data_IF_293732049604
#
_entry.id   IF_293732049604
#
_cell.length_a   1.000
_cell.length_b   1.000
_cell.length_c   1.000
_cell.angle_alpha   90.00
_cell.angle_beta   90.00
_cell.angle_gamma   90.00
#
_symmetry.space_group_name_H-M   'P 1'
#
loop_
_entity.id
_entity.type
_entity.pdbx_description
1 polymer ?
#
# COMPACT_ATOMS: atom_id res chain seq x y z
N UNK A 1 29.03 -37.20 19.09
CA UNK A 1 27.67 -36.18 19.60
C UNK A 1 27.64 -34.97 18.14
N UNK A 2 26.72 -35.78 17.47
CA UNK A 2 26.35 -34.71 16.09
C UNK A 2 24.78 -33.91 16.27
N UNK A 3 24.77 -32.88 17.09
CA UNK A 3 23.46 -32.34 17.21
C UNK A 3 23.32 -31.07 16.13
N UNK A 4 22.77 -32.02 14.77
CA UNK A 4 22.41 -30.91 13.20
C UNK A 4 20.72 -30.04 14.02
N UNK A 5 20.80 -28.79 14.39
CA UNK A 5 19.92 -28.21 14.63
C UNK A 5 19.39 -28.04 13.10
N UNK A 6 17.98 -28.29 13.07
CA UNK A 6 17.28 -28.19 11.56
C UNK A 6 17.47 -27.24 11.68
N UNK A 7 17.43 -25.82 11.09
CA UNK A 7 16.85 -24.42 10.87
C UNK A 7 15.41 -24.75 10.02
N UNK A 8 14.63 -24.49 10.07
CA UNK A 8 13.16 -24.37 9.54
C UNK A 8 13.08 -22.77 8.93
N UNK A 9 14.12 -22.50 8.11
CA UNK A 9 14.08 -21.48 7.32
C UNK A 9 12.76 -21.47 6.35
N UNK A 10 12.07 -20.77 6.86
CA UNK A 10 10.42 -20.85 6.34
C UNK A 10 10.80 -19.15 5.29
N UNK A 11 11.00 -19.32 4.52
CA UNK A 11 10.94 -17.90 4.15
C UNK A 11 9.73 -17.96 3.59
N UNK A 12 9.16 -16.67 4.60
CA UNK A 12 7.46 -16.17 4.67
C UNK A 12 7.49 -15.76 3.55
N UNK A 13 6.43 -15.97 2.21
CA UNK A 13 6.30 -15.64 1.24
C UNK A 13 6.20 -14.08 1.10
N UNK A 14 7.07 -13.46 0.46
CA UNK A 14 6.88 -11.82 0.07
C UNK A 14 5.51 -11.47 0.19
N UNK A 15 4.95 -11.00 0.83
CA UNK A 15 3.50 -9.82 1.01
C UNK A 15 3.68 -8.73 -0.25
N UNK A 16 2.69 -9.55 -1.25
CA UNK A 16 2.77 -8.47 -2.63
C UNK A 16 1.49 -7.59 -1.63
N UNK A 17 1.61 -6.03 -1.43
CA UNK A 17 0.61 -5.49 -1.01
C UNK A 17 0.08 -4.26 -1.56
N UNK A 18 -0.98 -4.01 -2.24
CA UNK A 18 -1.72 -3.26 -2.95
C UNK A 18 -1.63 -1.65 -1.86
N UNK A 19 -2.23 -0.53 -2.74
CA UNK A 19 -2.14 0.49 -2.01
C UNK A 19 -3.29 1.26 -2.16
N UNK A 20 -4.32 1.68 -1.36
CA UNK A 20 -5.54 2.31 -1.44
C UNK A 20 -5.38 3.61 -1.04
N UNK A 21 -5.55 4.78 -2.45
CA UNK A 21 -5.14 6.11 -2.42
C UNK A 21 -6.67 6.69 -2.92
N UNK A 22 -6.53 7.71 -1.86
CA UNK A 22 -7.79 8.88 -2.66
C UNK A 22 -7.76 9.47 -3.26
N UNK A 23 -8.90 9.57 -4.33
CA UNK A 23 -8.86 10.07 -5.49
C UNK A 23 -8.79 11.72 -5.08
N UNK A 24 -9.34 12.03 -4.32
CA UNK A 24 -9.37 14.04 -4.27
C UNK A 24 -7.85 14.21 -3.70
N UNK A 25 -7.61 13.94 -2.41
CA UNK A 25 -6.41 14.70 -1.69
C UNK A 25 -5.03 13.65 -1.79
N UNK A 26 -5.20 12.47 -2.87
CA UNK A 26 -4.14 11.63 -2.94
C UNK A 26 -3.44 11.12 -2.07
N UNK A 27 -4.17 11.25 -0.70
CA UNK A 27 -3.06 10.70 0.18
C UNK A 27 -3.74 8.88 0.62
N UNK A 28 -2.69 8.49 0.83
CA UNK A 28 -2.30 6.63 0.87
C UNK A 28 -3.39 6.32 2.45
N UNK A 29 -4.06 5.97 2.33
CA UNK A 29 -5.59 5.48 2.90
C UNK A 29 -4.78 3.98 3.78
N UNK A 30 -4.98 3.03 3.52
CA UNK A 30 -4.53 1.85 3.28
C UNK A 30 -3.45 0.97 2.79
N UNK A 31 -2.68 -0.25 3.13
CA UNK A 31 -2.10 -0.94 2.37
C UNK A 31 -2.73 -2.35 2.57
N UNK A 32 -3.11 -3.13 1.44
CA UNK A 32 -4.46 -4.69 1.52
C UNK A 32 -3.36 -5.37 0.94
N UNK A 33 -3.44 -6.95 1.61
CA UNK A 33 -2.65 -7.76 0.77
C UNK A 33 -3.64 -7.81 -0.85
N UNK A 34 -2.82 -8.17 -1.33
CA UNK A 34 -3.21 -8.50 -3.01
C UNK A 34 -2.00 -9.30 -3.90
N UNK A 35 -2.61 -10.47 -4.92
CA UNK A 35 -1.96 -10.68 -5.79
C UNK A 35 -1.36 -9.81 -6.42
N UNK A 36 -0.20 -9.14 -6.22
CA UNK A 36 0.62 -8.05 -6.55
C UNK A 36 0.53 -7.07 -6.04
N UNK A 37 1.28 -5.64 -7.11
CA UNK A 37 1.38 -4.30 -6.23
C UNK A 37 0.04 -3.45 -7.12
N UNK A 38 -0.93 -3.70 -6.83
CA UNK A 38 -2.08 -2.91 -6.97
C UNK A 38 -2.26 -1.67 -6.43
N UNK A 39 -2.59 -0.55 -7.11
CA UNK A 39 -3.26 1.31 -6.93
C UNK A 39 -4.09 1.01 -7.16
N UNK A 40 -5.00 1.30 -6.09
CA UNK A 40 -6.56 1.29 -5.88
C UNK A 40 -6.75 2.71 -5.66
N UNK A 41 -8.11 3.26 -6.51
CA UNK A 41 -8.79 4.67 -6.14
C UNK A 41 -9.66 4.56 -5.12
N UNK A 42 -9.90 4.89 -3.92
CA UNK A 42 -10.73 5.68 -2.77
C UNK A 42 -11.25 7.03 -2.45
N UNK A 43 -11.99 7.11 -1.71
CA UNK A 43 -12.67 8.12 -1.48
C UNK A 43 -12.50 8.44 0.17
N UNK A 44 -11.73 8.94 0.81
CA UNK A 44 -11.21 9.26 2.14
C UNK A 44 -12.33 10.22 3.03
N UNK A 45 -12.49 9.76 4.16
CA UNK A 45 -13.40 10.33 5.02
C UNK A 45 -12.89 11.69 5.84
N UNK A 46 -11.84 12.12 5.28
CA UNK A 46 -10.88 13.12 6.06
C UNK A 46 -11.75 14.64 6.00
N UNK A 47 -11.98 15.44 6.54
CA UNK A 47 -12.77 16.68 6.71
C UNK A 47 -12.06 17.91 5.55
N UNK A 48 -12.30 18.43 4.60
CA UNK A 48 -11.59 19.07 3.71
C UNK A 48 -11.18 18.07 2.01
N UNK A 49 -11.86 16.77 2.13
CA UNK A 49 -11.03 16.01 1.39
C UNK A 49 -11.96 16.17 -0.12
N UNK A 50 -12.65 16.71 0.04
CA UNK A 50 -13.52 17.22 -1.43
C UNK A 50 -13.18 18.54 -2.16
N UNK A 51 -12.27 19.16 -1.30
CA UNK A 51 -12.11 20.38 -1.35
C UNK A 51 -10.94 20.60 -2.58
N UNK A 52 -10.21 19.65 -2.88
CA UNK A 52 -8.93 19.42 -3.38
C UNK A 52 -8.94 19.01 -5.16
N UNK A 53 -9.80 19.65 -5.73
CA UNK A 53 -9.76 19.89 -7.04
C UNK A 53 -9.39 21.16 -7.07
N UNK A 54 -7.82 20.94 -7.91
CA UNK A 54 -6.62 22.00 -8.12
C UNK A 54 -5.54 21.72 -7.40
N UNK A 55 -4.43 20.92 -7.02
CA UNK A 55 -2.90 20.97 -7.32
C UNK A 55 -2.26 19.85 -7.82
N UNK A 56 -2.35 19.61 -9.07
CA UNK A 56 -1.33 19.30 -9.85
C UNK A 56 -0.91 19.97 -10.32
N UNK A 57 -0.08 21.19 -10.52
CA UNK A 57 0.81 22.06 -11.47
C UNK A 57 1.50 20.76 -12.10
N UNK A 58 1.78 20.68 -13.04
CA UNK A 58 2.80 19.96 -13.78
C UNK A 58 3.90 20.42 -13.64
N UNK A 59 5.15 19.86 -13.65
CA UNK A 59 6.73 20.70 -13.65
C UNK A 59 7.24 19.19 -14.28
N UNK A 60 8.07 20.45 -15.64
CA UNK A 60 8.45 19.83 -16.75
C UNK A 60 9.50 17.98 -16.62
#
# INVERSE_FOLDING_TARGET
MSNATNALQGTAPALELGMVICKHCQQLMYTIPTNGVKKIYGVCGQEGCLETVEASEGED
#
